data_IF_997777647559
#
_entry.id   IF_997777647559
#
_cell.length_a   1.000
_cell.length_b   1.000
_cell.length_c   1.000
_cell.angle_alpha   90.00
_cell.angle_beta   90.00
_cell.angle_gamma   90.00
#
_symmetry.space_group_name_H-M   'P 1'
#
loop_
_entity.id
_entity.type
_entity.pdbx_description
1 polymer ?
#
# COMPACT_ATOMS: atom_id res chain seq x y z
N UNK A 1 0.48 -35.52 3.87
CA UNK A 1 0.43 -33.93 4.19
C UNK A 1 0.60 -33.24 3.38
N UNK A 2 -0.55 -32.37 2.47
CA UNK A 2 -0.30 -31.51 1.49
C UNK A 2 0.68 -30.12 2.20
N UNK A 3 1.75 -30.24 1.08
CA UNK A 3 2.43 -28.87 1.01
C UNK A 3 1.38 -27.87 0.80
N UNK A 4 0.75 -26.87 1.23
CA UNK A 4 0.22 -25.48 0.79
C UNK A 4 1.50 -24.51 0.16
N UNK A 5 1.22 -24.30 -0.99
CA UNK A 5 1.91 -23.37 -1.47
C UNK A 5 2.18 -22.25 -1.30
N UNK A 6 3.34 -21.78 -0.90
CA UNK A 6 2.90 -20.10 0.25
C UNK A 6 2.77 -19.08 -1.07
N UNK A 7 2.42 -18.00 -0.31
CA UNK A 7 1.64 -17.24 -1.21
C UNK A 7 2.97 -16.63 -2.28
N UNK A 8 2.74 -16.65 -3.35
CA UNK A 8 4.00 -15.99 -4.21
C UNK A 8 4.12 -14.57 -3.36
N UNK A 9 3.26 -13.66 -3.32
CA UNK A 9 3.79 -12.87 -2.48
C UNK A 9 4.93 -12.37 -1.57
N UNK A 10 4.94 -13.49 -0.41
CA UNK A 10 5.74 -13.09 0.14
C UNK A 10 7.75 -13.64 -0.23
N UNK A 11 7.98 -14.64 -1.32
CA UNK A 11 8.56 -14.39 -2.35
C UNK A 11 8.76 -13.47 -2.76
N UNK A 12 8.19 -12.32 -3.31
CA UNK A 12 8.02 -11.34 -3.68
C UNK A 12 8.57 -10.03 -2.72
N UNK A 13 8.28 -9.99 -1.66
CA UNK A 13 8.67 -9.13 -0.63
C UNK A 13 10.07 -9.00 -0.07
N UNK A 14 10.54 -10.08 0.24
CA UNK A 14 11.51 -10.71 0.71
C UNK A 14 12.65 -10.25 -0.41
N UNK A 15 12.66 -10.30 -2.16
CA UNK A 15 13.51 -10.08 -2.68
C UNK A 15 13.71 -8.90 -3.08
N UNK A 16 12.67 -7.84 -2.47
CA UNK A 16 12.56 -6.26 -3.03
C UNK A 16 14.22 -6.25 -3.09
N UNK A 17 14.82 -5.14 -3.60
CA UNK A 17 15.96 -3.72 -3.14
C UNK A 17 16.00 -2.94 -2.36
N UNK A 18 14.99 -3.48 -0.78
CA UNK A 18 14.69 -2.38 -0.90
C UNK A 18 15.25 -2.24 1.14
N UNK A 19 15.08 -1.24 1.75
CA UNK A 19 15.16 -1.82 3.58
C UNK A 19 14.51 -2.39 4.16
N UNK A 20 14.91 -3.25 5.44
CA UNK A 20 14.11 -4.24 5.82
C UNK A 20 12.66 -3.44 5.95
N UNK A 21 13.27 -2.23 7.04
CA UNK A 21 11.75 -1.58 7.33
C UNK A 21 10.50 -1.28 6.75
N UNK A 22 11.01 -1.63 5.15
CA UNK A 22 9.65 -1.83 3.95
C UNK A 22 9.21 -2.79 4.16
N UNK A 23 10.04 -3.52 3.98
CA UNK A 23 9.53 -5.08 3.89
C UNK A 23 8.74 -5.55 4.70
N UNK A 24 8.92 -4.81 6.30
CA UNK A 24 8.41 -5.08 7.80
C UNK A 24 7.06 -4.16 7.70
N UNK A 25 7.16 -3.59 7.02
CA UNK A 25 5.44 -2.53 6.48
C UNK A 25 4.67 -3.18 5.96
N UNK A 26 4.88 -3.26 4.63
CA UNK A 26 4.41 -4.81 3.60
C UNK A 26 3.85 -5.85 4.77
N UNK A 27 4.60 -6.32 5.22
CA UNK A 27 4.18 -7.62 5.89
C UNK A 27 3.05 -7.61 6.99
N UNK A 28 2.98 -5.97 7.57
CA UNK A 28 2.05 -5.72 8.94
C UNK A 28 1.11 -4.99 7.54
N UNK A 29 1.19 -4.36 6.95
CA UNK A 29 -0.13 -4.08 5.72
C UNK A 29 -0.81 -5.14 5.39
N UNK A 30 0.06 -6.31 4.55
CA UNK A 30 -0.85 -7.55 3.83
C UNK A 30 -1.56 -7.70 5.05
N UNK A 31 -1.36 -8.31 6.47
CA UNK A 31 -1.78 -8.68 7.47
C UNK A 31 -3.03 -8.29 8.24
N UNK A 32 -2.90 -6.94 7.74
CA UNK A 32 -4.13 -5.80 8.31
C UNK A 32 -3.79 -5.46 9.70
N UNK A 33 -2.17 -5.83 10.34
CA UNK A 33 -1.93 -5.46 11.26
C UNK A 33 -1.14 -3.77 11.48
N UNK A 34 -1.74 -3.09 9.95
CA UNK A 34 -1.14 -1.91 10.54
C UNK A 34 -2.01 -0.81 11.29
N UNK A 35 -1.50 0.08 12.34
CA UNK A 35 -2.33 1.06 13.10
C UNK A 35 -2.70 2.12 12.31
N UNK A 36 -3.83 2.03 11.70
CA UNK A 36 -4.65 2.97 11.10
C UNK A 36 -5.67 3.73 12.13
N UNK A 37 -6.01 4.74 12.06
CA UNK A 37 -6.60 5.62 13.34
C UNK A 37 -8.00 4.98 12.90
N UNK A 38 -8.41 4.32 12.05
CA UNK A 38 -10.11 3.60 12.21
C UNK A 38 -9.84 2.61 13.18
N UNK A 39 -8.57 1.81 12.92
CA UNK A 39 -8.24 0.70 13.62
C UNK A 39 -7.89 0.93 15.14
N UNK A 40 -7.29 2.22 15.55
CA UNK A 40 -6.85 2.48 16.57
C UNK A 40 -8.15 3.01 17.17
N UNK A 41 -9.05 4.20 16.79
CA UNK A 41 -10.44 4.21 17.19
C UNK A 41 -11.28 3.50 17.32
N UNK A 42 -11.36 2.02 16.88
CA UNK A 42 -12.00 0.71 17.36
C UNK A 42 -11.40 -0.06 18.30
N UNK A 43 -10.36 0.14 18.73
CA UNK A 43 -9.79 -0.29 20.08
C UNK A 43 -9.81 0.95 21.18
N UNK A 44 -11.22 1.50 21.10
CA UNK A 44 -11.19 2.55 22.01
C UNK A 44 -10.23 3.21 22.25
N UNK A 45 -9.20 4.02 21.72
CA UNK A 45 -8.41 4.71 21.59
C UNK A 45 -9.08 6.14 21.56
N UNK A 46 -9.04 7.26 22.51
CA UNK A 46 -9.01 8.69 22.43
C UNK A 46 -8.58 9.37 21.16
N UNK A 47 -9.06 8.73 19.65
CA UNK A 47 -8.57 9.32 18.29
C UNK A 47 -9.41 9.17 17.53
N UNK A 48 -9.65 10.55 17.18
CA UNK A 48 -9.98 10.95 15.57
C UNK A 48 -9.93 9.86 14.64
N UNK A 49 -10.65 9.35 13.96
CA UNK A 49 -10.45 7.93 12.87
C UNK A 49 -10.14 9.20 11.71
N UNK A 50 -10.61 9.98 11.62
CA UNK A 50 -10.41 11.12 10.60
C UNK A 50 -8.63 11.00 9.84
N UNK A 51 -8.34 11.35 8.47
CA UNK A 51 -7.01 11.10 8.03
C UNK A 51 -6.70 12.59 8.22
N UNK A 52 -5.58 12.33 8.92
CA UNK A 52 -4.57 13.28 9.37
C UNK A 52 -4.15 14.24 8.18
N UNK A 53 -3.77 13.83 7.05
CA UNK A 53 -2.80 14.47 6.03
C UNK A 53 -4.18 15.26 5.29
N UNK A 54 -5.17 14.89 5.12
CA UNK A 54 -6.48 15.34 4.16
C UNK A 54 -7.46 15.89 4.71
N UNK A 55 -7.23 15.68 6.14
CA UNK A 55 -8.87 16.00 6.94
C UNK A 55 -10.19 15.54 5.93
N UNK A 56 -9.83 14.44 5.44
CA UNK A 56 -11.23 14.14 4.34
C UNK A 56 -11.11 12.51 4.54
N UNK A 57 -12.12 11.86 5.38
CA UNK A 57 -12.58 10.62 5.05
C UNK A 57 -11.54 10.05 6.23
N UNK A 58 -12.18 8.82 6.22
CA UNK A 58 -11.81 8.00 7.50
C UNK A 58 -10.45 7.27 6.91
N UNK A 59 -8.81 7.54 7.97
CA UNK A 59 -7.95 6.82 7.80
C UNK A 59 -7.81 5.66 7.94
N UNK A 60 -7.95 4.86 6.91
CA UNK A 60 -7.81 3.38 6.84
C UNK A 60 -6.37 2.83 5.78
N UNK A 61 -6.81 1.65 5.62
CA UNK A 61 -4.85 1.07 4.72
C UNK A 61 -5.24 2.20 3.24
N UNK A 62 -6.47 1.84 2.32
CA UNK A 62 -7.28 2.18 1.71
C UNK A 62 -7.13 3.34 1.09
N UNK A 63 -7.70 4.56 2.04
CA UNK A 63 -7.78 5.63 2.33
C UNK A 63 -5.81 5.82 2.20
N UNK A 64 -5.65 6.14 3.49
CA UNK A 64 -3.91 6.10 3.70
C UNK A 64 -2.93 6.23 2.32
N UNK A 65 -3.31 5.01 1.80
CA UNK A 65 -2.39 4.37 0.79
C UNK A 65 -2.58 4.66 -0.62
N UNK A 66 -3.73 5.72 -1.11
CA UNK A 66 -4.46 5.22 -2.10
C UNK A 66 -5.47 6.73 -2.48
N UNK A 67 -6.04 6.75 -1.67
CA UNK A 67 -7.61 7.51 -1.55
C UNK A 67 -7.11 8.97 -1.58
N UNK A 68 -6.56 9.17 -0.16
CA UNK A 68 -5.99 10.70 0.03
C UNK A 68 -5.12 11.51 -1.23
N UNK A 69 -5.56 12.56 -0.96
CA UNK A 69 -5.21 13.19 -2.04
C UNK A 69 -3.53 13.65 -2.20
N UNK A 70 -3.25 13.11 -0.78
CA UNK A 70 -1.26 13.23 -0.85
C UNK A 70 -0.87 11.67 -1.68
N UNK A 71 -1.82 10.68 -1.36
CA UNK A 71 -1.57 9.81 -1.94
C UNK A 71 -1.31 9.61 -3.29
N UNK A 72 -2.65 10.37 -3.73
CA UNK A 72 -3.02 10.38 -5.22
C UNK A 72 -1.44 11.05 -6.11
N UNK A 73 -1.47 12.15 -5.40
CA UNK A 73 -0.31 13.20 -5.73
C UNK A 73 1.35 12.41 -5.96
N UNK A 74 1.32 11.28 -4.83
CA UNK A 74 2.72 10.53 -5.17
C UNK A 74 2.65 9.88 -5.95
N UNK A 75 0.83 8.94 -5.95
CA UNK A 75 1.18 8.24 -7.11
C UNK A 75 1.13 8.67 -8.59
N UNK A 76 0.74 10.08 -8.86
CA UNK A 76 0.49 10.81 -9.75
C UNK A 76 2.32 11.14 -10.65
N UNK A 77 3.01 11.56 -9.29
CA UNK A 77 3.97 11.90 -9.72
C UNK A 77 5.12 10.76 -10.36
N UNK A 78 4.71 9.57 -10.23
CA UNK A 78 5.01 8.46 -10.61
C UNK A 78 4.48 7.50 -11.62
N UNK A 79 3.70 8.20 -12.28
CA UNK A 79 2.99 7.51 -13.59
C UNK A 79 2.29 6.73 -13.35
N UNK A 80 2.09 5.97 -12.01
CA UNK A 80 0.70 5.15 -11.51
C UNK A 80 -0.83 5.86 -11.50
N UNK A 81 -1.24 6.43 -11.36
CA UNK A 81 -2.34 7.34 -11.31
C UNK A 81 -3.52 6.92 -11.64
N UNK A 82 -3.28 6.79 -13.14
CA UNK A 82 -4.15 5.39 -13.79
C UNK A 82 -4.47 4.37 -13.19
N UNK A 83 -3.51 3.58 -13.32
CA UNK A 83 -3.66 1.90 -12.93
C UNK A 83 -4.09 2.20 -11.02
N UNK A 84 -4.00 3.34 -10.12
CA UNK A 84 -4.31 3.14 -9.31
C UNK A 84 -5.62 3.25 -9.19
N UNK A 85 -6.56 4.19 -10.19
CA UNK A 85 -7.82 4.88 -9.90
C UNK A 85 -8.42 3.43 -10.29
N UNK A 86 -8.19 2.59 -11.25
CA UNK A 86 -8.71 1.46 -11.77
C UNK A 86 -8.89 0.94 -10.80
N UNK A 87 -7.70 0.10 -9.95
CA UNK A 87 -7.91 -0.41 -9.24
C UNK A 87 -8.75 -0.36 -7.69
N UNK A 88 -8.98 1.11 -7.80
CA UNK A 88 -9.66 1.88 -6.49
C UNK A 88 -10.92 1.96 -6.86
N UNK A 89 -11.46 1.71 -8.43
CA UNK A 89 -13.13 1.51 -8.73
C UNK A 89 -13.38 0.55 -7.78
N UNK A 90 -12.64 -0.34 -7.79
CA UNK A 90 -13.02 -2.04 -6.68
C UNK A 90 -13.29 -1.59 -5.78
N UNK A 91 -14.36 -2.24 -5.31
CA UNK A 91 -14.50 -2.59 -3.86
C UNK A 91 -13.31 -3.71 -3.18
N UNK A 92 -11.96 -3.22 -3.11
CA UNK A 92 -11.08 -3.98 -2.37
C UNK A 92 -10.37 -3.77 -1.54
N UNK A 93 -10.19 -3.88 -0.28
CA UNK A 93 -9.15 -3.78 1.00
C UNK A 93 -8.14 -3.24 0.77
N UNK A 94 -7.32 -2.42 0.72
CA UNK A 94 -6.20 -1.90 0.95
C UNK A 94 -4.85 -2.52 0.68
N UNK A 95 -4.82 -3.26 1.28
CA UNK A 95 -4.35 -4.38 1.56
C UNK A 95 -3.82 -5.49 0.41
N UNK A 96 -5.25 -5.95 -0.29
CA UNK A 96 -5.72 -6.38 -1.66
C UNK A 96 -4.84 -5.72 -2.63
N UNK A 97 -4.94 -4.15 -2.72
CA UNK A 97 -4.68 -3.38 -3.76
C UNK A 97 -2.93 -3.39 -3.72
N UNK A 98 -2.73 -3.16 -2.61
CA UNK A 98 -1.08 -3.28 -2.36
C UNK A 98 -0.52 -4.80 -3.01
N UNK A 99 -1.08 -5.13 -2.60
CA UNK A 99 -0.86 -6.95 -2.93
C UNK A 99 -0.70 -7.33 -4.44
N UNK A 100 -1.92 -6.82 -4.94
CA UNK A 100 -2.19 -7.10 -6.71
C UNK A 100 -1.21 -5.95 -7.25
N UNK A 101 -0.84 -4.96 -6.92
CA UNK A 101 0.42 -4.11 -7.58
C UNK A 101 1.47 -4.65 -7.30
N UNK A 102 2.24 -5.25 -5.87
CA UNK A 102 3.76 -5.85 -6.19
C UNK A 102 3.65 -7.29 -7.31
N UNK A 103 2.46 -7.77 -7.13
CA UNK A 103 2.47 -9.11 -7.79
C UNK A 103 2.24 -8.94 -8.90
N UNK A 104 1.93 -7.42 -9.79
CA UNK A 104 1.36 -7.15 -11.36
C UNK A 104 2.37 -7.53 -12.28
N UNK A 105 2.78 -8.23 -13.49
CA UNK A 105 3.90 -8.46 -14.52
C UNK A 105 4.07 -7.42 -14.97
N UNK A 106 5.60 -7.30 -15.18
CA UNK A 106 6.26 -6.13 -15.30
C UNK A 106 5.92 -5.31 -16.37
N UNK A 107 5.14 -6.44 -17.77
CA UNK A 107 4.90 -5.76 -18.89
C UNK A 107 3.58 -4.62 -18.45
N UNK A 108 2.70 -4.81 -17.50
CA UNK A 108 1.90 -3.91 -17.33
C UNK A 108 1.95 -2.40 -15.89
N UNK A 109 3.42 -2.93 -15.54
CA UNK A 109 4.01 -1.79 -14.81
C UNK A 109 4.87 -0.86 -15.46
N UNK A 110 4.32 0.09 -16.41
CA UNK A 110 4.92 1.03 -16.85
C UNK A 110 5.25 2.40 -16.02
N UNK A 111 6.53 2.19 -14.36
CA UNK A 111 6.60 3.65 -13.92
C UNK A 111 7.31 4.11 -15.14
N UNK A 112 7.22 5.40 -15.93
CA UNK A 112 8.33 6.63 -16.15
C UNK A 112 9.33 5.76 -16.61
N UNK A 113 9.49 4.40 -17.09
CA UNK A 113 11.16 3.81 -17.63
C UNK A 113 11.69 3.93 -16.60
N UNK A 114 11.71 3.65 -15.24
CA UNK A 114 12.55 3.22 -14.39
C UNK A 114 12.16 1.72 -13.98
N UNK A 115 13.43 1.37 -13.50
CA UNK A 115 13.86 0.06 -13.43
C UNK A 115 13.42 0.04 -12.07
N UNK A 116 12.88 -1.43 -11.28
CA UNK A 116 12.75 -1.23 -9.87
C UNK A 116 11.39 -0.65 -9.57
N UNK A 117 10.29 -1.21 -10.59
CA UNK A 117 8.91 -0.71 -9.91
C UNK A 117 8.65 -0.82 -9.13
N UNK A 118 8.55 -2.36 -8.91
CA UNK A 118 8.43 -2.96 -7.20
C UNK A 118 8.23 -2.62 -6.05
N UNK A 119 9.44 -1.87 -6.02
CA UNK A 119 10.16 -1.36 -5.07
C UNK A 119 10.08 0.10 -4.70
N UNK A 120 9.82 0.78 -6.23
CA UNK A 120 9.54 1.89 -6.13
C UNK A 120 7.68 1.96 -5.17
N UNK A 121 6.98 1.32 -5.71
CA UNK A 121 5.54 1.30 -5.11
C UNK A 121 5.85 0.75 -3.53
N UNK A 122 6.67 -0.08 -2.97
CA UNK A 122 6.73 -0.81 -1.71
C UNK A 122 7.45 0.52 -0.60
N UNK A 123 8.36 1.17 -1.10
CA UNK A 123 8.66 2.25 -1.12
C UNK A 123 8.12 3.83 -0.65
N UNK A 124 7.39 4.07 -1.79
CA UNK A 124 6.15 4.54 -1.74
C UNK A 124 4.73 4.74 -0.50
N UNK A 125 4.45 3.45 -0.73
CA UNK A 125 3.56 3.06 -0.06
C UNK A 125 3.76 3.77 1.65
N UNK A 126 5.50 2.91 2.26
CA UNK A 126 6.13 3.01 3.18
C UNK A 126 6.19 4.27 3.52
N UNK A 127 6.60 5.39 2.77
CA UNK A 127 6.61 6.75 2.66
C UNK A 127 5.19 7.17 3.06
N UNK A 128 4.61 6.79 2.55
CA UNK A 128 2.63 7.18 2.85
C UNK A 128 2.52 7.09 4.31
N UNK A 129 2.85 5.84 4.85
CA UNK A 129 2.58 5.79 6.15
C UNK A 129 3.36 6.42 7.03
N UNK A 130 4.64 6.45 6.64
CA UNK A 130 5.87 7.20 7.38
C UNK A 130 5.53 8.69 7.64
N UNK A 131 4.70 8.92 6.44
CA UNK A 131 4.51 11.34 6.59
C UNK A 131 3.20 11.35 6.90
N UNK A 132 2.17 10.25 7.61
CA UNK A 132 1.27 10.40 8.23
C UNK A 132 1.28 10.91 9.51
#
# INVERSE_FOLDING_TARGET
MGRSIPNPIWCQIWKLACPAKVKFFIWRTLHGTLPCRVTLANRHMKVSPSCPTCSRGLEDTKHMLFLCSKAKEVWKRLGMDVIIDKVCEVDLAGEAILEYLLLLPDQDLSIMGYQNEREMIAISAWYLWWKR
#
